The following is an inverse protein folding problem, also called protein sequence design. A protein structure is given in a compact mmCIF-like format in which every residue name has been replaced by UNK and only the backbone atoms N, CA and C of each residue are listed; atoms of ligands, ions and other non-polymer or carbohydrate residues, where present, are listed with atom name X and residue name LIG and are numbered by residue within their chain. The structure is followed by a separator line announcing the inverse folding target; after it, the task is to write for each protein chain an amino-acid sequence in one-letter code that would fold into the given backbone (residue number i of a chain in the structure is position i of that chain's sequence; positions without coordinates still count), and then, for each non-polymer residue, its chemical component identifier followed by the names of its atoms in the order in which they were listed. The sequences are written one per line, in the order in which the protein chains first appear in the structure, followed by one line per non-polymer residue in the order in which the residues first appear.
data_IF_722784907024
#
_entry.id   IF_722784907024
#
_cell.length_a   1.000
_cell.length_b   1.000
_cell.length_c   1.000
_cell.angle_alpha   90.00
_cell.angle_beta   90.00
_cell.angle_gamma   90.00
#
_symmetry.space_group_name_H-M   'P 1'
#
loop_
_entity.id
_entity.type
_entity.pdbx_description
1 polymer ?
#
# COMPACT_ATOMS: atom_id res chain seq x y z
N UNK A 1 33.36 6.52 18.78
CA UNK A 1 32.35 7.10 19.76
C UNK A 1 31.03 6.24 19.44
N UNK A 2 30.42 5.59 20.16
CA UNK A 2 29.31 4.60 19.78
C UNK A 2 27.94 5.69 19.23
N UNK A 3 27.39 5.19 17.72
CA UNK A 3 26.16 5.81 17.74
C UNK A 3 25.35 5.59 18.09
N UNK A 4 24.28 6.16 18.78
CA UNK A 4 23.30 5.72 19.83
C UNK A 4 22.00 5.43 18.42
N UNK A 5 21.79 4.19 18.40
CA UNK A 5 20.82 3.54 16.87
C UNK A 5 19.29 4.46 17.12
N UNK A 6 19.27 4.72 18.28
CA UNK A 6 17.59 5.02 19.07
C UNK A 6 17.36 6.59 18.63
N UNK A 7 16.21 6.40 18.18
CA UNK A 7 15.63 7.63 17.79
C UNK A 7 14.85 8.36 18.38
N UNK A 8 13.72 7.98 19.82
CA UNK A 8 13.04 8.36 21.04
C UNK A 8 13.57 7.73 22.01
N UNK A 9 13.56 8.22 23.21
CA UNK A 9 13.62 8.07 24.48
C UNK A 9 12.06 8.50 25.28
N UNK A 10 11.39 7.37 25.75
CA UNK A 10 9.92 7.62 26.48
C UNK A 10 10.76 6.97 28.28
N UNK A 11 10.59 8.65 28.92
CA UNK A 11 10.81 8.88 30.06
C UNK A 11 9.75 8.76 31.00
N UNK A 12 9.32 8.05 32.07
CA UNK A 12 8.56 8.01 32.94
C UNK A 12 8.11 9.54 33.45
N UNK A 13 6.74 9.78 33.29
CA UNK A 13 6.47 11.01 33.78
C UNK A 13 7.15 12.10 33.84
N UNK A 14 7.72 12.09 32.46
CA UNK A 14 8.04 13.39 31.37
C UNK A 14 7.98 13.44 29.96
N UNK A 15 7.49 12.02 29.21
CA UNK A 15 7.03 12.30 27.65
C UNK A 15 8.07 11.53 27.03
N UNK A 16 7.81 11.66 25.85
CA UNK A 16 8.85 11.30 24.72
C UNK A 16 9.50 12.26 24.11
N UNK A 17 11.02 11.96 24.09
CA UNK A 17 12.11 12.69 23.48
C UNK A 17 12.22 11.90 22.47
N UNK A 18 12.30 12.87 21.38
CA UNK A 18 12.17 12.45 19.53
C UNK A 18 13.74 13.43 19.14
N UNK A 19 14.37 12.88 18.34
CA UNK A 19 15.27 13.17 17.60
C UNK A 19 15.62 12.88 16.53
N UNK A 20 16.65 13.96 15.38
CA UNK A 20 16.43 13.20 14.19
C UNK A 20 18.00 14.25 13.44
N UNK A 21 18.58 13.67 12.11
CA UNK A 21 19.33 14.40 11.90
C UNK A 21 19.04 16.02 11.39
N UNK A 22 17.42 16.22 11.40
CA UNK A 22 17.07 17.54 11.18
C UNK A 22 15.83 17.68 11.69
N UNK A 23 14.94 18.61 11.97
CA UNK A 23 14.06 19.29 12.52
C UNK A 23 12.94 18.34 11.78
N UNK A 24 13.46 18.02 10.10
CA UNK A 24 12.09 17.60 9.51
C UNK A 24 12.12 15.94 10.09
N UNK A 25 13.20 15.54 10.42
CA UNK A 25 13.16 14.25 10.51
C UNK A 25 12.54 13.63 11.77
N UNK A 26 13.31 14.87 12.96
CA UNK A 26 12.74 14.44 14.12
C UNK A 26 10.86 14.71 14.16
N UNK A 27 10.06 16.01 13.36
CA UNK A 27 8.89 15.95 13.41
C UNK A 27 8.03 15.00 12.93
N UNK A 28 8.37 14.34 11.94
CA UNK A 28 8.20 13.32 10.93
C UNK A 28 8.58 11.76 12.24
N UNK A 29 8.98 12.30 12.92
CA UNK A 29 9.20 10.83 13.79
C UNK A 29 8.21 10.96 15.01
N UNK A 30 8.24 11.98 15.50
CA UNK A 30 6.81 12.67 16.54
C UNK A 30 5.72 11.97 16.05
N UNK A 31 5.70 12.43 14.73
CA UNK A 31 4.14 12.21 14.02
C UNK A 31 3.74 10.55 14.62
N UNK A 32 4.86 9.82 13.79
CA UNK A 32 4.43 8.84 14.16
C UNK A 32 4.38 8.24 15.17
N UNK A 33 5.43 8.51 16.32
CA UNK A 33 4.59 8.13 17.38
C UNK A 33 3.70 8.69 18.02
N UNK A 34 3.25 10.13 17.72
CA UNK A 34 1.73 10.21 18.31
C UNK A 34 0.94 9.70 17.73
N UNK A 35 0.79 9.23 16.30
CA UNK A 35 -0.44 8.00 15.96
C UNK A 35 0.05 6.57 16.71
N UNK A 36 1.19 6.30 16.84
CA UNK A 36 1.34 4.64 17.68
C UNK A 36 0.83 5.18 19.09
N UNK A 37 0.84 5.60 19.54
CA UNK A 37 0.10 6.27 21.29
C UNK A 37 -0.86 6.41 21.19
N UNK A 38 -1.46 7.14 20.49
CA UNK A 38 -2.85 7.35 19.87
C UNK A 38 -3.85 6.08 19.65
N UNK A 39 -2.98 5.38 19.03
CA UNK A 39 -3.70 3.72 18.23
C UNK A 39 -3.52 2.98 19.89
N UNK A 40 -2.67 2.73 20.61
CA UNK A 40 -2.44 1.77 21.91
C UNK A 40 -3.78 2.36 22.56
N UNK A 41 -3.59 3.80 23.16
CA UNK A 41 -4.49 4.01 24.05
C UNK A 41 -5.92 3.87 23.62
N UNK A 42 -5.95 4.27 22.76
CA UNK A 42 -7.36 3.35 22.02
C UNK A 42 -7.47 1.86 22.35
N UNK A 43 -6.64 1.04 22.07
CA UNK A 43 -7.27 -0.36 22.20
C UNK A 43 -7.04 -0.62 23.73
N UNK A 44 -6.24 -0.13 24.43
CA UNK A 44 -6.36 0.08 26.17
C UNK A 44 -7.81 0.30 26.42
N UNK A 45 -8.68 1.35 25.90
CA UNK A 45 -9.96 1.79 25.98
C UNK A 45 -10.79 0.95 25.77
N UNK A 46 -10.50 -0.46 24.70
CA UNK A 46 -11.56 -1.05 24.22
C UNK A 46 -11.46 -2.06 24.84
N UNK A 47 -10.42 -2.59 25.83
CA UNK A 47 -10.09 -3.81 26.83
C UNK A 47 -9.49 -4.50 25.94
N UNK A 48 -8.93 -4.43 25.07
CA UNK A 48 -7.70 -5.38 24.49
C UNK A 48 -6.54 -5.15 24.93
N UNK A 49 -6.09 -5.76 25.89
CA UNK A 49 -4.96 -5.98 26.21
C UNK A 49 -3.33 -6.33 25.49
N UNK A 50 -2.47 -5.65 25.43
CA UNK A 50 -1.35 -5.88 24.28
C UNK A 50 -0.50 -7.20 24.88
N UNK A 51 -1.16 -7.75 25.77
CA UNK A 51 -0.74 -8.64 25.92
C UNK A 51 -1.02 -10.26 25.66
N UNK A 52 -1.25 -10.58 24.28
CA UNK A 52 -0.91 -11.02 23.37
C UNK A 52 -1.19 -10.58 21.87
N UNK A 53 0.38 -10.45 21.42
CA UNK A 53 -0.07 -11.07 20.13
C UNK A 53 0.30 -12.63 19.87
N UNK A 54 -0.48 -13.39 19.14
CA UNK A 54 0.15 -14.67 18.35
C UNK A 54 0.49 -13.61 17.52
N UNK A 55 1.42 -12.95 17.20
CA UNK A 55 1.81 -12.21 15.76
C UNK A 55 2.88 -14.10 15.67
N UNK A 56 2.25 -14.97 14.84
CA UNK A 56 3.54 -15.80 13.93
C UNK A 56 4.57 -14.72 13.89
N UNK A 57 5.62 -14.88 13.37
CA UNK A 57 6.06 -15.01 12.29
C UNK A 57 5.75 -15.68 11.57
N UNK A 58 5.98 -14.87 10.72
CA UNK A 58 5.11 -14.79 8.68
C UNK A 58 6.45 -15.91 8.24
N UNK A 59 6.89 -16.67 8.92
CA UNK A 59 7.70 -17.75 7.91
C UNK A 59 6.61 -18.80 7.93
N UNK A 60 5.48 -18.80 7.02
CA UNK A 60 5.18 -19.58 5.65
C UNK A 60 4.53 -19.34 5.02
N UNK A 61 4.75 -19.83 3.88
CA UNK A 61 4.11 -19.67 2.48
C UNK A 61 3.07 -20.72 2.84
N UNK A 62 1.56 -19.53 3.15
CA UNK A 62 0.41 -19.97 2.87
C UNK A 62 -0.02 -21.01 1.69
N UNK A 63 0.03 -22.48 1.73
CA UNK A 63 -0.35 -23.52 0.75
C UNK A 63 -1.41 -22.67 0.49
N UNK A 64 -1.56 -21.84 -0.67
CA UNK A 64 -2.91 -22.15 -1.39
C UNK A 64 -3.42 -23.37 -2.41
N UNK A 65 -4.10 -23.74 -1.99
CA UNK A 65 -4.75 -25.16 -2.35
C UNK A 65 -3.98 -25.81 -4.08
N UNK A 66 -3.77 -26.58 -4.24
CA UNK A 66 -3.09 -27.28 -5.30
C UNK A 66 -3.81 -27.54 -6.14
N UNK A 67 -5.15 -27.11 -6.41
CA UNK A 67 -6.16 -27.66 -7.96
C UNK A 67 -6.91 -26.73 -7.97
N UNK A 68 -7.61 -27.26 -9.46
CA UNK A 68 -8.37 -26.28 -10.36
C UNK A 68 -8.77 -25.02 -10.96
N UNK A 69 -8.16 -24.71 -11.94
CA UNK A 69 -8.61 -24.13 -12.85
C UNK A 69 -7.68 -22.79 -14.06
N UNK A 70 -7.67 -22.85 -14.64
CA UNK A 70 -6.78 -22.31 -16.03
C UNK A 70 -7.91 -20.45 -15.83
N UNK A 71 -7.85 -19.99 -14.73
CA UNK A 71 -8.15 -18.78 -15.00
C UNK A 71 -7.14 -17.06 -15.68
N UNK A 72 -7.21 -16.90 -16.62
CA UNK A 72 -6.48 -15.64 -16.96
C UNK A 72 -6.00 -14.73 -15.64
N UNK A 73 -5.01 -15.09 -15.37
CA UNK A 73 -5.13 -14.50 -14.03
C UNK A 73 -4.09 -12.79 -13.94
N UNK A 74 -5.24 -11.81 -13.93
CA UNK A 74 -4.45 -10.73 -13.87
C UNK A 74 -4.48 -10.16 -12.66
N UNK A 75 -2.94 -9.90 -12.44
CA UNK A 75 -2.76 -9.74 -10.98
C UNK A 75 -2.87 -7.74 -11.05
N UNK A 76 -3.49 -7.31 -10.25
CA UNK A 76 -3.59 -5.57 -10.33
C UNK A 76 -2.84 -5.05 -8.54
N UNK A 77 -1.83 -4.28 -9.56
CA UNK A 77 -1.66 -3.74 -7.55
C UNK A 77 -1.74 -2.16 -8.02
N UNK A 78 -2.64 -1.43 -7.54
CA UNK A 78 -2.93 -0.09 -7.10
C UNK A 78 -2.20 0.72 -6.31
N UNK A 79 -2.00 1.88 -6.69
CA UNK A 79 -1.36 2.92 -5.91
C UNK A 79 -1.92 4.45 -6.89
N UNK A 80 -2.27 5.00 -5.32
CA UNK A 80 -3.29 6.05 -5.33
C UNK A 80 -2.97 7.36 -4.70
N UNK A 81 -2.01 8.12 -4.84
CA UNK A 81 -1.71 9.07 -3.80
C UNK A 81 -2.37 9.91 -4.07
N UNK A 82 -3.03 10.91 -3.12
CA UNK A 82 -3.74 12.14 -2.80
C UNK A 82 -4.86 12.20 -3.64
N UNK A 83 -5.05 11.74 -4.47
CA UNK A 83 -7.08 11.40 -5.62
C UNK A 83 -7.69 10.45 -4.83
N UNK A 84 -8.72 11.09 -4.47
CA UNK A 84 -10.00 9.95 -4.39
C UNK A 84 -10.45 9.91 -5.49
N UNK A 85 -10.83 8.66 -6.20
CA UNK A 85 -11.49 8.24 -7.14
C UNK A 85 -12.91 7.86 -7.03
N UNK A 86 -14.00 8.56 -7.17
CA UNK A 86 -15.40 7.83 -7.07
C UNK A 86 -15.66 6.85 -7.52
N UNK A 87 -15.20 6.20 -8.65
CA UNK A 87 -15.00 5.17 -9.54
C UNK A 87 -14.23 3.69 -8.97
N UNK A 88 -13.70 4.06 -7.97
CA UNK A 88 -12.83 2.92 -7.11
C UNK A 88 -13.40 2.03 -6.47
N UNK A 89 -14.38 2.04 -5.96
CA UNK A 89 -15.73 0.87 -5.00
C UNK A 89 -16.42 -0.16 -6.37
N UNK A 90 -15.89 0.09 -7.40
CA UNK A 90 -17.14 -0.11 -8.41
C UNK A 90 -16.19 -0.96 -9.52
N UNK A 91 -14.88 -0.18 -9.35
CA UNK A 91 -14.13 -1.19 -10.09
C UNK A 91 -13.56 -1.87 -9.44
N UNK A 92 -13.29 -1.60 -7.65
CA UNK A 92 -12.55 -2.93 -7.34
C UNK A 92 -13.81 -4.29 -7.24
N UNK A 93 -15.10 -4.02 -7.45
CA UNK A 93 -16.10 -4.89 -7.29
C UNK A 93 -15.89 -5.91 -8.70
N UNK A 94 -15.87 -4.97 -9.69
CA UNK A 94 -15.93 -5.63 -11.13
C UNK A 94 -14.54 -6.54 -10.88
N UNK A 95 -13.41 -6.30 -10.75
CA UNK A 95 -11.77 -6.80 -10.74
C UNK A 95 -12.17 -8.03 -9.99
N UNK A 96 -12.79 -8.09 -9.03
CA UNK A 96 -13.02 -9.38 -7.75
C UNK A 96 -14.03 -10.31 -8.43
N UNK A 97 -15.00 -9.73 -9.00
CA UNK A 97 -16.19 -10.72 -9.91
C UNK A 97 -15.47 -11.06 -10.90
N UNK A 98 -14.49 -10.22 -11.27
CA UNK A 98 -13.56 -11.01 -12.77
C UNK A 98 -13.13 -12.23 -12.50
N UNK A 99 -12.74 -12.28 -10.68
CA UNK A 99 -11.41 -13.08 -10.37
C UNK A 99 -10.21 -12.65 -10.50
N UNK A 100 -9.69 -11.24 -10.64
CA UNK A 100 -8.75 -10.58 -10.67
C UNK A 100 -8.19 -10.48 -9.17
N UNK A 101 -6.59 -10.85 -8.73
CA UNK A 101 -5.98 -10.31 -7.33
C UNK A 101 -6.15 -8.99 -7.26
N UNK A 102 -6.28 -8.18 -6.87
CA UNK A 102 -5.78 -6.98 -6.36
C UNK A 102 -5.76 -6.46 -5.06
N UNK A 103 -4.08 -5.57 -5.35
CA UNK A 103 -2.82 -5.52 -4.41
C UNK A 103 -3.28 -3.99 -4.36
N UNK A 104 -2.78 -3.85 -2.83
CA UNK A 104 -2.58 -1.53 -3.28
C UNK A 104 -0.77 -1.50 -2.50
N UNK A 105 -0.33 -0.91 -3.13
CA UNK A 105 0.17 0.34 -2.82
C UNK A 105 0.32 1.44 -2.33
N UNK A 106 1.30 1.58 -0.73
CA UNK A 106 1.43 3.24 -0.68
C UNK A 106 2.38 3.05 -0.17
N UNK A 107 2.86 4.58 -0.07
CA UNK A 107 3.91 5.25 1.15
C UNK A 107 3.40 4.98 2.40
N UNK A 108 2.48 4.80 2.79
CA UNK A 108 1.49 4.72 4.70
C UNK A 108 1.78 3.47 5.08
N UNK A 109 1.98 3.50 6.20
CA UNK A 109 2.05 2.15 7.05
C UNK A 109 0.74 1.23 6.72
N UNK A 110 1.16 0.17 6.61
CA UNK A 110 0.20 -0.82 6.17
C UNK A 110 -1.47 -0.99 6.78
N UNK A 111 -0.84 -0.91 8.03
CA UNK A 111 -2.15 -0.43 9.30
C UNK A 111 -2.96 0.66 9.13
N UNK A 112 -2.19 1.58 8.68
CA UNK A 112 -3.21 3.34 8.42
C UNK A 112 -3.63 2.96 7.25
N UNK A 113 -2.95 2.26 6.14
CA UNK A 113 -3.35 1.84 4.86
C UNK A 113 -4.24 1.42 4.60
N UNK A 114 -4.88 0.21 5.57
CA UNK A 114 -5.89 -0.84 5.46
C UNK A 114 -6.78 -0.24 6.50
N UNK A 115 -6.50 0.59 7.29
CA UNK A 115 -7.43 0.78 8.04
C UNK A 115 -8.26 2.32 6.96
N UNK A 116 -7.46 3.39 6.30
CA UNK A 116 -8.05 4.05 5.41
C UNK A 116 -9.03 3.16 4.41
N UNK A 117 -8.93 2.08 3.46
CA UNK A 117 -9.48 1.22 2.83
C UNK A 117 -10.47 0.75 3.37
N UNK A 118 -10.29 0.30 4.93
CA UNK A 118 -11.85 0.20 5.68
C UNK A 118 -12.83 1.11 6.12
N UNK A 119 -12.14 1.63 7.53
CA UNK A 119 -12.87 2.51 8.11
C UNK A 119 -13.16 3.89 8.05
N UNK A 120 -12.24 4.28 7.18
CA UNK A 120 -12.02 5.94 7.06
C UNK A 120 -11.95 6.40 5.58
N UNK A 121 -12.65 5.90 5.04
CA UNK A 121 -13.12 6.13 3.77
C UNK A 121 -14.89 6.22 4.02
N UNK A 122 -15.03 7.20 2.72
CA UNK A 122 -17.01 7.50 2.64
C UNK A 122 -17.52 6.55 1.59
N UNK A 123 -16.88 5.44 1.29
CA UNK A 123 -17.74 4.17 0.59
C UNK A 123 -17.89 3.05 1.08
N UNK A 124 -17.22 3.23 2.75
CA UNK A 124 -17.66 1.89 3.20
C UNK A 124 -16.07 0.99 3.04
N UNK A 125 -16.26 -0.54 3.96
CA UNK A 125 -15.43 -1.52 3.81
C UNK A 125 -14.95 -1.86 2.29
N UNK A 126 -13.66 -1.58 2.06
CA UNK A 126 -13.17 -1.83 0.96
C UNK A 126 -12.52 -3.00 1.09
N UNK A 127 -11.68 -3.48 2.14
CA UNK A 127 -10.49 -3.86 2.59
C UNK A 127 -11.17 -5.58 1.61
N UNK A 128 -12.16 -5.85 1.72
CA UNK A 128 -12.39 -7.04 1.36
C UNK A 128 -12.09 -8.15 0.02
N UNK A 129 -11.98 -6.38 -1.04
CA UNK A 129 -11.43 -6.42 -2.39
C UNK A 129 -9.90 -6.56 -2.45
N UNK A 130 -9.60 -6.36 -1.44
CA UNK A 130 -8.10 -6.65 -1.33
C UNK A 130 -7.35 -7.59 -1.32
N UNK A 131 -6.21 -8.17 -1.53
CA UNK A 131 -5.86 -9.73 -1.30
C UNK A 131 -4.43 -9.21 -0.35
N UNK A 132 -3.80 -7.66 -0.57
CA UNK A 132 -2.69 -7.38 0.21
C UNK A 132 -2.10 -5.99 0.23
N UNK A 133 -1.71 -5.82 1.04
CA UNK A 133 -1.27 -4.38 1.13
C UNK A 133 0.87 -4.46 1.24
N UNK A 134 0.60 -3.56 0.68
CA UNK A 134 2.04 -3.45 0.17
C UNK A 134 2.77 -1.56 0.53
N UNK A 135 3.76 -1.61 1.25
CA UNK A 135 4.40 0.27 1.55
C UNK A 135 5.79 0.05 0.03
N UNK A 136 5.78 1.42 0.45
CA UNK A 136 6.90 2.12 -0.80
C UNK A 136 8.26 1.80 -0.61
N UNK A 137 8.68 1.47 1.01
CA UNK A 137 9.85 0.83 1.47
C UNK A 137 10.25 -0.89 0.75
N UNK A 138 8.98 -1.40 0.12
CA UNK A 138 9.00 -2.80 -0.91
C UNK A 138 9.52 -2.74 -1.86
N UNK A 139 10.44 -3.48 -2.63
CA UNK A 139 10.66 -3.37 -3.99
C UNK A 139 9.92 -4.17 -4.62
N UNK A 140 9.66 -3.80 -6.05
CA UNK A 140 8.73 -4.82 -6.70
C UNK A 140 8.78 -5.87 -7.03
N UNK A 141 10.11 -6.40 -6.89
CA UNK A 141 10.56 -7.76 -7.36
C UNK A 141 9.93 -8.31 -6.09
N UNK A 142 10.07 -7.78 -4.74
CA UNK A 142 9.44 -8.71 -3.53
C UNK A 142 8.50 -8.93 -3.33
N UNK A 143 7.74 -7.89 -3.85
CA UNK A 143 5.90 -7.58 -3.80
C UNK A 143 5.92 -8.88 -5.13
N UNK A 144 6.37 -8.64 -6.02
CA UNK A 144 6.08 -10.18 -7.24
C UNK A 144 6.41 -11.30 -6.66
N UNK A 145 7.43 -12.23 -6.08
CA UNK A 145 7.81 -12.82 -5.63
C UNK A 145 6.77 -13.46 -4.14
N UNK A 146 6.41 -12.70 -3.52
CA UNK A 146 5.29 -12.33 -2.44
C UNK A 146 4.15 -12.94 -2.92
N UNK A 147 3.08 -12.29 -4.22
CA UNK A 147 2.28 -12.60 -4.63
C UNK A 147 2.24 -13.78 -5.07
N UNK A 148 3.78 -14.45 -5.62
CA UNK A 148 3.74 -15.78 -6.75
C UNK A 148 3.55 -15.10 -8.07
N UNK A 149 3.77 -14.24 -8.64
CA UNK A 149 3.72 -13.86 -9.90
C UNK A 149 5.19 -14.37 -11.03
N UNK A 150 5.01 -15.52 -11.80
CA UNK A 150 5.41 -16.17 -12.61
C UNK A 150 6.60 -15.00 -13.39
N UNK A 151 5.74 -14.30 -14.05
CA UNK A 151 6.62 -13.33 -14.77
C UNK A 151 5.76 -11.63 -14.53
N UNK A 152 6.81 -10.70 -14.34
CA UNK A 152 6.23 -9.43 -14.33
C UNK A 152 5.68 -8.64 -14.66
N UNK A 153 5.05 -8.99 -16.08
CA UNK A 153 4.17 -8.43 -17.06
C UNK A 153 2.68 -9.05 -16.66
N UNK A 154 2.94 -10.02 -15.58
CA UNK A 154 1.13 -10.70 -15.41
C UNK A 154 0.78 -10.04 -14.78
N UNK A 155 1.53 -8.62 -13.87
CA UNK A 155 0.86 -7.87 -12.67
C UNK A 155 0.61 -6.61 -13.18
N UNK A 156 -0.20 -6.01 -13.64
CA UNK A 156 -0.18 -4.66 -13.89
C UNK A 156 -0.41 -3.77 -12.86
N UNK A 157 -0.06 -2.83 -13.14
CA UNK A 157 0.81 -0.98 -11.67
C UNK A 157 0.14 -0.66 -12.33
N UNK A 158 -1.40 0.13 -11.39
CA UNK A 158 -1.99 1.39 -11.71
C UNK A 158 -1.46 2.75 -10.59
N UNK A 159 -0.86 3.75 -11.24
CA UNK A 159 -0.54 4.51 -10.73
C UNK A 159 -0.55 6.13 -11.23
N UNK A 160 -0.39 7.14 -10.26
CA UNK A 160 -0.62 8.61 -10.73
C UNK A 160 0.74 9.09 -10.81
N UNK A 161 1.76 7.96 -10.16
CA UNK A 161 3.08 8.56 -10.02
C UNK A 161 4.10 7.97 -11.45
N UNK A 162 4.72 9.22 -11.91
CA UNK A 162 5.60 9.30 -13.55
C UNK A 162 6.93 8.12 -12.56
N UNK A 163 7.30 8.33 -11.58
CA UNK A 163 8.65 7.58 -11.06
C UNK A 163 8.27 6.55 -10.49
N UNK A 164 6.91 6.07 -10.43
CA UNK A 164 6.92 4.94 -9.86
C UNK A 164 6.49 4.15 -10.97
N UNK A 165 5.65 4.67 -11.96
CA UNK A 165 5.74 4.30 -13.41
C UNK A 165 7.05 3.79 -14.07
N UNK A 166 7.99 4.26 -13.65
CA UNK A 166 8.95 4.32 -14.74
C UNK A 166 9.95 3.08 -14.08
N UNK A 167 9.50 3.10 -12.92
CA UNK A 167 10.48 2.05 -11.88
C UNK A 167 9.76 0.87 -11.37
N UNK A 168 8.90 0.14 -11.59
CA UNK A 168 7.70 -0.53 -11.89
C UNK A 168 7.89 -1.01 -13.33
N UNK A 169 8.04 -0.63 -14.64
CA UNK A 169 7.96 -0.78 -15.96
C UNK A 169 9.25 -1.30 -15.80
N UNK A 170 11.10 -0.78 -15.24
CA UNK A 170 12.16 -1.22 -15.29
C UNK A 170 12.16 -2.48 -14.61
N UNK A 171 11.46 -2.61 -13.79
CA UNK A 171 11.01 -4.09 -13.05
C UNK A 171 10.34 -5.01 -13.40
N UNK A 172 9.93 -5.18 -15.07
CA UNK A 172 9.30 -5.40 -16.12
C UNK A 172 7.75 -6.15 -15.79
N UNK A 173 7.20 -4.74 -14.71
CA UNK A 173 5.77 -4.97 -15.13
C UNK A 173 5.13 -4.28 -15.76
N UNK A 174 3.68 -4.73 -16.15
CA UNK A 174 2.95 -4.15 -17.17
C UNK A 174 2.61 -2.61 -16.36
N UNK A 175 2.39 -1.54 -16.79
CA UNK A 175 2.17 -0.37 -15.91
C UNK A 175 0.95 0.62 -16.56
N UNK A 176 -0.10 1.33 -16.19
CA UNK A 176 -1.11 2.16 -16.84
C UNK A 176 -1.25 3.29 -15.45
N UNK A 177 -0.97 4.30 -16.35
CA UNK A 177 -0.92 5.65 -15.56
C UNK A 177 -2.67 5.95 -15.57
N UNK A 178 -2.68 6.64 -13.95
CA UNK A 178 -4.24 7.07 -14.04
C UNK A 178 -3.87 8.85 -13.72
N UNK A 179 -5.16 9.60 -14.27
CA UNK A 179 -4.59 10.88 -13.70
C UNK A 179 -5.42 11.80 -14.90
N UNK A 180 -5.97 13.30 -14.57
CA UNK A 180 -6.63 14.18 -14.70
C UNK A 180 -6.20 14.22 -16.69
N UNK A 181 -7.34 14.88 -17.31
CA UNK A 181 -6.87 14.87 -18.85
C UNK A 181 -6.10 15.71 -18.94
N UNK A 182 -5.83 17.32 -18.31
CA UNK A 182 -5.04 17.77 -17.90
C UNK A 182 -2.81 17.12 -18.15
N UNK A 183 -3.16 16.32 -17.14
CA UNK A 183 -1.95 14.90 -17.37
C UNK A 183 -2.02 14.25 -18.45
N UNK A 184 -2.42 14.30 -18.89
CA UNK A 184 -2.90 12.98 -19.97
C UNK A 184 -2.30 13.51 -21.36
N UNK A 185 -2.62 14.84 -21.62
CA UNK A 185 -1.89 15.09 -23.07
C UNK A 185 -0.37 15.54 -22.43
N UNK A 186 0.05 15.85 -21.12
CA UNK A 186 1.88 15.68 -21.25
C UNK A 186 2.01 14.72 -20.59
N UNK A 187 1.67 13.69 -20.62
CA UNK A 187 2.10 12.18 -20.71
C UNK A 187 1.75 11.57 -22.17
N UNK A 188 1.21 11.77 -22.78
CA UNK A 188 1.28 11.63 -24.00
C UNK A 188 1.92 11.83 -25.09
N UNK A 189 2.54 12.78 -24.85
CA UNK A 189 3.37 13.70 -25.50
C UNK A 189 4.62 13.21 -25.29
N UNK A 190 4.84 12.20 -23.85
CA UNK A 190 6.28 11.82 -23.70
C UNK A 190 6.03 10.60 -23.99
N UNK A 191 5.12 10.23 -24.83
CA UNK A 191 4.91 8.65 -25.53
C UNK A 191 5.33 7.41 -23.97
N UNK A 192 5.30 7.67 -23.36
CA UNK A 192 5.70 6.14 -22.42
C UNK A 192 4.98 5.64 -22.05
N UNK A 193 3.53 5.58 -21.64
CA UNK A 193 2.91 4.69 -20.82
C UNK A 193 0.94 4.72 -21.51
N UNK A 194 0.54 4.16 -20.95
CA UNK A 194 -0.97 3.91 -21.39
C UNK A 194 -1.34 4.94 -20.38
N UNK A 195 -2.26 5.75 -20.30
CA UNK A 195 -3.34 6.64 -19.34
C UNK A 195 -4.53 6.24 -19.38
N UNK A 196 -5.34 6.05 -18.69
CA UNK A 196 -6.89 6.20 -18.47
C UNK A 196 -6.77 7.53 -17.55
N UNK A 197 -8.49 7.56 -17.96
CA UNK A 197 -9.45 8.60 -17.00
C UNK A 197 -9.65 8.21 -15.80
N UNK A 198 -10.31 7.04 -16.02
CA UNK A 198 -11.19 6.54 -14.93
C UNK A 198 -10.73 5.09 -14.69
N UNK A 199 -10.95 4.13 -13.68
CA UNK A 199 -10.42 3.17 -12.80
C UNK A 199 -11.19 2.05 -13.44
N UNK A 200 -12.66 2.42 -13.99
CA UNK A 200 -13.55 1.39 -14.80
C UNK A 200 -12.69 0.90 -16.45
N UNK A 201 -11.63 1.71 -17.07
CA UNK A 201 -11.52 1.65 -18.28
C UNK A 201 -10.35 0.60 -18.29
N UNK A 202 -10.11 -0.12 -17.36
CA UNK A 202 -9.35 -0.95 -17.18
C UNK A 202 -10.26 -2.88 -17.06
#
# INVERSE_FOLDING_TARGET
MAHQKTTAVLVRNHGVYIWGKSWVSAKTQAESYHYLFDATFKLHQLGLGWSTPKHSRFTEALFVDHDMLEYSRHFLLLHLEGITFDDLPEALRKWHASGSKVYTYSSCRREAHRAIMGKYNSYGDLTKYFCGYYVAASSYSEILLTVGVDKPSDMLFVTNSLLEAADARAAGMEVIMIGQQESRDQLRKAHAFRTVGSLLEI
#
